data_IF_896560246703
#
_entry.id   IF_896560246703
#
_cell.length_a   1.000
_cell.length_b   1.000
_cell.length_c   1.000
_cell.angle_alpha   90.00
_cell.angle_beta   90.00
_cell.angle_gamma   90.00
#
_symmetry.space_group_name_H-M   'P 1'
#
loop_
_entity.id
_entity.type
_entity.pdbx_description
1 polymer ?
#
# COMPACT_ATOMS: atom_id res chain seq x y z
N UNK A 1 -28.96 24.82 -2.17
CA UNK A 1 -27.78 24.45 -2.19
C UNK A 1 -27.67 22.87 -3.05
N UNK A 2 -26.55 23.27 -4.45
CA UNK A 2 -26.38 22.18 -4.77
C UNK A 2 -24.76 21.86 -4.07
N UNK A 3 -24.61 20.21 -3.44
CA UNK A 3 -23.67 20.00 -3.15
C UNK A 3 -22.14 19.91 -3.99
N UNK A 4 -21.59 20.85 -4.08
CA UNK A 4 -20.09 21.00 -4.76
C UNK A 4 -19.32 19.39 -4.31
N UNK A 5 -19.77 18.57 -4.82
CA UNK A 5 -18.37 17.49 -4.75
C UNK A 5 -17.23 17.65 -5.00
N UNK A 6 -16.53 18.33 -4.11
CA UNK A 6 -15.15 18.23 -4.26
C UNK A 6 -14.40 17.39 -4.50
N UNK A 7 -13.91 16.91 -5.76
CA UNK A 7 -13.21 15.72 -5.81
C UNK A 7 -12.10 15.75 -4.85
N UNK A 8 -11.28 14.64 -4.47
CA UNK A 8 -10.13 14.82 -3.62
C UNK A 8 -8.97 15.26 -4.67
N UNK A 9 -8.14 15.81 -4.36
CA UNK A 9 -7.14 16.32 -5.30
C UNK A 9 -6.24 15.06 -5.47
N UNK A 10 -6.29 15.04 -7.04
CA UNK A 10 -5.77 13.47 -7.35
C UNK A 10 -4.49 12.56 -7.01
N UNK A 11 -4.17 13.26 -6.01
CA UNK A 11 -3.00 12.49 -5.07
C UNK A 11 -3.49 11.91 -3.78
N UNK A 12 -4.84 12.73 -3.22
CA UNK A 12 -5.04 11.87 -2.37
C UNK A 12 -5.60 10.61 -2.61
N UNK A 13 -6.70 10.30 -3.78
CA UNK A 13 -6.98 9.25 -4.05
C UNK A 13 -5.85 8.21 -4.37
N UNK A 14 -4.84 8.45 -4.92
CA UNK A 14 -3.67 8.24 -5.05
C UNK A 14 -3.27 7.13 -3.64
N UNK A 15 -2.96 7.76 -3.01
CA UNK A 15 -2.58 7.54 -1.37
C UNK A 15 -3.29 6.23 -0.99
N UNK A 16 -4.83 6.56 -0.79
CA UNK A 16 -5.78 5.46 -0.59
C UNK A 16 -6.19 4.50 -1.15
N UNK A 17 -5.68 4.54 -2.43
CA UNK A 17 -5.77 3.44 -3.16
C UNK A 17 -4.62 2.71 -3.22
N UNK A 18 -3.07 3.29 -3.05
CA UNK A 18 -1.93 2.10 -2.77
C UNK A 18 -1.93 1.87 -1.00
N UNK A 19 -2.28 2.57 -0.26
CA UNK A 19 -2.71 1.36 0.73
C UNK A 19 -3.83 0.71 1.04
N UNK A 20 -4.63 0.95 0.19
CA UNK A 20 -6.18 0.07 -0.15
C UNK A 20 -5.33 -1.44 -0.12
N UNK A 21 -4.71 -1.09 -1.51
CA UNK A 21 -3.77 -2.34 -2.01
C UNK A 21 -2.70 -3.11 -1.38
N UNK A 22 -1.88 -2.64 -0.56
CA UNK A 22 -1.13 -2.84 0.26
C UNK A 22 -1.77 -3.69 1.21
N UNK A 23 -3.07 -3.43 2.18
CA UNK A 23 -3.48 -3.92 2.96
C UNK A 23 -4.42 -5.34 2.25
N UNK A 24 -5.31 -5.43 1.12
CA UNK A 24 -5.97 -6.43 0.79
C UNK A 24 -4.54 -7.37 0.15
N UNK A 25 -3.65 -6.84 -0.09
CA UNK A 25 -2.37 -7.88 -0.56
C UNK A 25 -1.68 -8.75 0.87
N UNK A 26 -1.39 -7.96 1.80
CA UNK A 26 -0.77 -8.42 3.18
C UNK A 26 -2.01 -9.14 3.70
N UNK A 27 -2.97 -9.49 3.68
CA UNK A 27 -3.91 -10.05 3.84
C UNK A 27 -4.39 -11.47 2.92
N UNK A 28 -4.82 -10.97 1.93
CA UNK A 28 -5.19 -11.77 0.79
C UNK A 28 -3.96 -12.72 0.48
N UNK A 29 -2.79 -12.17 0.09
CA UNK A 29 -1.68 -13.33 0.06
C UNK A 29 -1.40 -13.97 0.93
N UNK A 30 -0.93 -13.66 2.44
CA UNK A 30 -0.26 -14.71 3.31
C UNK A 30 -1.54 -15.77 3.91
N UNK A 31 -2.82 -15.29 3.70
CA UNK A 31 -3.70 -15.74 4.03
C UNK A 31 -4.71 -16.41 3.17
N UNK A 32 -4.38 -16.57 2.35
CA UNK A 32 -4.95 -16.82 0.88
C UNK A 32 -3.75 -17.82 0.05
N UNK A 33 -3.43 -17.41 -0.73
CA UNK A 33 -2.73 -17.93 -2.02
C UNK A 33 -1.52 -18.64 -1.07
N UNK A 34 -0.88 -18.06 -0.10
CA UNK A 34 0.10 -18.80 1.02
C UNK A 34 0.00 -19.58 1.98
N UNK A 35 -1.42 -19.91 2.27
CA UNK A 35 -2.50 -20.43 3.10
C UNK A 35 -1.92 -21.86 3.51
N UNK A 36 -1.46 -22.13 4.66
CA UNK A 36 -0.75 -23.50 4.88
C UNK A 36 0.39 -24.05 4.22
N UNK A 37 1.09 -23.17 3.43
CA UNK A 37 2.59 -23.24 2.78
C UNK A 37 3.62 -23.24 3.87
N UNK A 38 4.09 -24.03 4.27
CA UNK A 38 5.40 -24.60 5.05
C UNK A 38 6.25 -23.05 4.70
N UNK A 39 6.63 -22.73 5.85
CA UNK A 39 7.59 -21.66 5.87
C UNK A 39 8.55 -22.16 5.13
N UNK A 40 9.06 -21.22 3.96
CA UNK A 40 9.94 -21.45 2.51
C UNK A 40 10.34 -20.03 1.69
N UNK A 41 11.03 -19.97 0.37
CA UNK A 41 11.33 -19.02 -0.11
C UNK A 41 10.22 -18.60 -0.59
N UNK A 42 9.04 -18.77 -0.58
CA UNK A 42 7.81 -18.17 -1.58
C UNK A 42 7.35 -16.60 -0.34
N UNK A 43 6.93 -17.74 0.72
CA UNK A 43 6.77 -16.32 2.04
C UNK A 43 8.01 -15.96 2.53
N UNK A 44 9.22 -15.97 2.29
CA UNK A 44 10.04 -14.82 2.51
C UNK A 44 10.11 -13.86 1.16
N UNK A 45 10.33 -14.24 0.08
CA UNK A 45 10.30 -13.51 -0.57
C UNK A 45 9.09 -12.41 -0.94
N UNK A 46 7.85 -12.83 -0.15
CA UNK A 46 6.57 -12.29 -0.32
C UNK A 46 6.89 -10.80 0.65
N UNK A 47 7.39 -10.98 2.24
CA UNK A 47 7.19 -10.77 3.13
C UNK A 47 8.52 -9.62 2.91
N UNK A 48 9.64 -10.00 2.23
CA UNK A 48 10.62 -9.07 2.04
C UNK A 48 10.12 -8.00 0.92
N UNK A 49 9.56 -8.73 -0.34
CA UNK A 49 8.86 -7.51 -1.28
C UNK A 49 7.93 -6.78 -0.90
N UNK A 50 6.96 -7.25 0.07
CA UNK A 50 5.93 -6.71 0.92
C UNK A 50 6.99 -5.03 1.45
N UNK A 51 7.43 -5.75 2.51
CA UNK A 51 8.06 -4.99 3.17
C UNK A 51 8.55 -3.46 2.99
N UNK A 52 9.43 -3.97 1.49
CA UNK A 52 9.98 -3.14 0.40
C UNK A 52 9.37 -2.17 -0.04
N UNK A 53 7.83 -2.26 -0.62
CA UNK A 53 6.86 -1.55 -1.19
C UNK A 53 6.34 -1.03 0.50
N UNK A 54 6.24 -1.26 1.12
CA UNK A 54 5.75 -0.24 2.45
C UNK A 54 6.96 0.60 2.32
N UNK A 55 8.20 0.23 2.63
CA UNK A 55 9.13 1.19 2.63
C UNK A 55 9.45 2.42 1.91
N UNK A 56 9.51 1.69 0.62
CA UNK A 56 8.92 3.01 -0.71
C UNK A 56 7.64 3.79 -0.62
N UNK A 57 6.57 3.21 -0.39
CA UNK A 57 5.19 4.26 0.15
C UNK A 57 5.74 4.84 1.41
N UNK A 58 6.04 4.68 2.34
CA UNK A 58 6.62 5.89 3.62
C UNK A 58 7.96 6.73 2.75
N UNK A 59 8.70 6.40 2.34
CA UNK A 59 9.73 7.25 1.68
C UNK A 59 9.71 8.32 0.56
N UNK A 60 8.24 7.97 -0.38
CA UNK A 60 7.54 8.49 -1.10
C UNK A 60 6.61 9.80 -0.81
N UNK A 61 6.40 9.67 0.45
CA UNK A 61 5.28 10.34 1.38
C UNK A 61 5.79 11.30 2.31
N UNK A 62 7.03 10.90 2.61
CA UNK A 62 7.95 11.54 3.63
C UNK A 62 8.73 12.45 2.69
N UNK A 63 9.18 12.33 1.20
CA UNK A 63 9.58 13.61 0.32
C UNK A 63 8.60 14.14 -0.28
N UNK A 64 7.48 13.92 -0.87
CA UNK A 64 6.20 14.67 -0.87
C UNK A 64 6.19 15.57 -0.05
N UNK A 65 5.86 15.87 1.65
CA UNK A 65 5.74 16.10 2.49
C UNK A 65 7.02 17.49 2.73
N UNK A 66 8.28 16.93 2.45
CA UNK A 66 9.56 17.77 2.69
C UNK A 66 9.29 18.69 1.46
N UNK A 67 8.40 18.28 0.37
CA UNK A 67 8.88 19.42 -0.48
C UNK A 67 7.41 19.77 -0.76
N UNK A 68 6.16 19.89 0.06
CA UNK A 68 5.10 21.13 0.04
C UNK A 68 5.54 22.06 1.05
N UNK A 69 5.76 23.61 0.97
CA UNK A 69 6.04 24.31 1.43
C UNK A 69 5.32 24.97 2.46
#
# INVERSE_FOLDING_TARGET
MREEVTRPPAGRRFWIVAMAVLILAGIAVPYGALAGAAPGFAVLLFWAGFGLAVIALIALAVLRWRAEP
#
